data_IF_328943633448
#
_entry.id   IF_328943633448
#
_cell.length_a   1.000
_cell.length_b   1.000
_cell.length_c   1.000
_cell.angle_alpha   90.00
_cell.angle_beta   90.00
_cell.angle_gamma   90.00
#
_symmetry.space_group_name_H-M   'P 1'
#
loop_
_entity.id
_entity.type
_entity.pdbx_description
1 polymer ?
#
# COMPACT_ATOMS: atom_id res chain seq x y z
N UNK A 1 -10.77 -37.39 -41.16
CA UNK A 1 -10.35 -37.07 -40.27
C UNK A 1 -9.44 -35.64 -40.00
N UNK A 2 -9.69 -34.71 -40.86
CA UNK A 2 -8.76 -33.61 -40.60
C UNK A 2 -9.48 -31.98 -39.89
N UNK A 3 -10.71 -32.37 -40.06
CA UNK A 3 -11.95 -31.05 -39.52
C UNK A 3 -11.93 -31.06 -38.00
N UNK A 4 -11.58 -32.48 -37.23
CA UNK A 4 -11.64 -32.51 -35.38
C UNK A 4 -10.14 -31.80 -35.07
N UNK A 5 -9.30 -32.09 -35.56
CA UNK A 5 -8.00 -31.47 -35.20
C UNK A 5 -8.17 -29.95 -35.30
N UNK A 6 -8.24 -28.92 -36.03
CA UNK A 6 -8.62 -27.71 -36.07
C UNK A 6 -9.29 -27.06 -35.23
N UNK A 7 -10.20 -28.07 -35.01
CA UNK A 7 -11.55 -27.05 -33.62
C UNK A 7 -10.40 -27.30 -32.27
N UNK A 8 -9.40 -28.41 -31.73
CA UNK A 8 -9.04 -28.48 -30.62
C UNK A 8 -7.73 -28.06 -30.36
N UNK A 9 -7.40 -27.19 -31.19
CA UNK A 9 -5.74 -26.31 -31.28
C UNK A 9 -6.59 -25.23 -31.04
N UNK A 10 -7.67 -24.55 -31.68
CA UNK A 10 -8.48 -23.40 -31.55
C UNK A 10 -8.71 -22.76 -30.04
N UNK A 11 -9.75 -23.74 -29.42
CA UNK A 11 -10.21 -24.46 -28.32
C UNK A 11 -9.15 -23.86 -26.99
N UNK A 12 -7.92 -24.92 -27.04
CA UNK A 12 -6.72 -24.87 -26.20
C UNK A 12 -6.01 -23.44 -26.88
N UNK A 13 -5.75 -22.79 -27.77
CA UNK A 13 -5.03 -21.28 -27.56
C UNK A 13 -5.71 -20.23 -26.93
N UNK A 14 -7.49 -20.41 -27.01
CA UNK A 14 -7.87 -19.39 -26.63
C UNK A 14 -7.85 -19.47 -25.01
N UNK A 15 -8.00 -20.65 -24.67
CA UNK A 15 -8.22 -21.40 -23.20
C UNK A 15 -6.65 -20.57 -22.48
N UNK A 16 -5.38 -20.95 -23.32
CA UNK A 16 -4.16 -20.43 -22.93
C UNK A 16 -4.45 -18.74 -23.26
N UNK A 17 -4.57 -18.31 -24.07
CA UNK A 17 -4.98 -16.75 -24.42
C UNK A 17 -5.78 -16.27 -22.93
N UNK A 18 -6.61 -17.09 -22.62
CA UNK A 18 -7.81 -16.35 -21.08
C UNK A 18 -6.55 -16.83 -19.70
N UNK A 19 -5.93 -17.47 -19.87
CA UNK A 19 -5.10 -17.65 -18.51
C UNK A 19 -3.76 -16.64 -18.41
N UNK A 20 -3.41 -16.19 -19.85
CA UNK A 20 -2.71 -15.30 -19.99
C UNK A 20 -2.75 -13.80 -19.54
N UNK A 21 -4.16 -13.88 -19.67
CA UNK A 21 -4.62 -12.38 -18.99
C UNK A 21 -5.17 -12.25 -17.91
N UNK A 22 -4.50 -12.85 -16.78
CA UNK A 22 -4.29 -12.14 -15.69
C UNK A 22 -4.73 -10.51 -15.61
N UNK A 23 -5.61 -9.88 -15.15
CA UNK A 23 -5.15 -8.55 -15.10
C UNK A 23 -3.91 -8.30 -14.00
N UNK A 24 -2.73 -7.58 -14.48
CA UNK A 24 -2.20 -7.35 -14.10
C UNK A 24 -2.96 -6.02 -13.12
N UNK A 25 -3.62 -5.88 -11.96
CA UNK A 25 -3.42 -4.89 -11.04
C UNK A 25 -2.52 -3.85 -10.78
N UNK A 26 -2.73 -2.58 -11.39
CA UNK A 26 -1.44 -2.11 -11.02
C UNK A 26 -0.60 -2.06 -9.42
N UNK A 27 0.10 -3.25 -8.92
CA UNK A 27 0.50 -3.39 -7.73
C UNK A 27 1.27 -1.98 -7.29
N UNK A 28 0.11 -1.33 -6.68
CA UNK A 28 0.79 -0.33 -5.74
C UNK A 28 1.99 -0.84 -4.96
N UNK A 29 2.96 -0.19 -5.56
CA UNK A 29 4.75 -1.51 -4.32
C UNK A 29 4.26 -0.66 -2.83
N UNK A 30 3.56 -1.67 -2.33
CA UNK A 30 3.79 -1.34 -0.61
C UNK A 30 4.69 -1.94 -0.01
N UNK A 31 5.91 -2.90 -0.72
CA UNK A 31 6.94 -3.75 0.00
C UNK A 31 8.26 -3.06 -0.42
N UNK A 32 8.39 -1.43 -1.05
CA UNK A 32 9.56 -0.86 -0.85
C UNK A 32 10.14 -0.55 0.69
N UNK A 33 11.19 -0.30 0.56
CA UNK A 33 11.79 -0.11 1.92
C UNK A 33 11.91 2.05 1.81
N UNK A 34 11.59 2.03 3.18
CA UNK A 34 11.51 3.29 3.46
C UNK A 34 12.92 3.92 4.16
N UNK A 35 13.10 2.87 5.11
CA UNK A 35 13.91 3.21 5.96
C UNK A 35 14.07 2.03 6.94
N UNK A 36 15.47 2.13 7.37
CA UNK A 36 15.44 1.03 8.54
C UNK A 36 16.16 1.42 10.24
N UNK A 37 15.76 1.03 11.78
CA UNK A 37 16.74 1.94 12.47
C UNK A 37 17.08 0.19 12.84
N UNK A 38 18.56 0.39 13.73
CA UNK A 38 19.07 -1.14 14.28
C UNK A 38 19.94 -0.21 15.26
N UNK A 39 19.35 -1.39 16.81
CA UNK A 39 20.39 -0.97 17.72
C UNK A 39 21.42 -0.91 17.89
N UNK A 40 22.47 0.57 18.20
CA UNK A 40 23.94 0.65 18.69
C UNK A 40 24.22 0.31 20.08
N UNK A 41 23.00 0.01 20.95
CA UNK A 41 22.99 0.08 22.38
C UNK A 41 23.84 -1.38 22.30
N UNK A 42 25.18 -1.82 23.47
CA UNK A 42 25.41 -2.73 23.61
C UNK A 42 25.16 -3.41 24.64
N UNK A 43 24.14 -4.05 24.96
CA UNK A 43 23.33 -5.26 25.85
C UNK A 43 24.40 -6.07 25.83
N UNK A 44 24.49 -7.17 27.35
CA UNK A 44 25.43 -7.96 27.20
C UNK A 44 24.93 -9.09 26.42
N UNK A 45 25.96 -9.78 25.53
CA UNK A 45 25.42 -10.90 24.65
C UNK A 45 24.09 -11.71 24.27
N UNK A 46 23.60 -11.25 23.31
CA UNK A 46 22.08 -11.76 23.43
C UNK A 46 22.39 -13.51 23.86
N UNK A 47 21.86 -13.91 24.81
CA UNK A 47 21.69 -15.41 25.05
C UNK A 47 21.01 -15.94 24.09
N UNK A 48 21.52 -17.86 23.44
CA UNK A 48 20.93 -18.08 22.93
C UNK A 48 19.61 -18.24 22.71
N UNK A 49 18.93 -18.05 24.02
CA UNK A 49 17.97 -17.85 24.37
C UNK A 49 16.74 -16.71 23.41
N UNK A 50 17.67 -15.66 23.36
CA UNK A 50 17.32 -14.33 23.24
C UNK A 50 17.22 -14.35 21.78
N UNK A 51 18.07 -15.42 21.24
CA UNK A 51 17.94 -15.44 19.60
C UNK A 51 16.70 -16.23 18.90
N UNK A 52 16.26 -17.56 20.00
CA UNK A 52 15.49 -17.91 19.64
C UNK A 52 13.83 -17.55 19.99
N UNK A 53 13.80 -16.67 20.87
CA UNK A 53 12.75 -15.81 21.38
C UNK A 53 12.58 -14.74 20.27
N UNK A 54 13.58 -14.32 19.84
CA UNK A 54 13.10 -13.59 18.04
C UNK A 54 12.80 -14.22 17.29
N UNK A 55 13.54 -15.36 16.99
CA UNK A 55 12.76 -16.10 15.94
C UNK A 55 11.49 -16.56 15.96
N UNK A 56 10.85 -16.97 17.68
CA UNK A 56 9.74 -17.56 17.42
C UNK A 56 8.89 -15.85 17.77
N UNK A 57 9.35 -14.77 17.95
CA UNK A 57 8.56 -13.73 17.99
C UNK A 57 8.34 -13.12 16.38
N UNK A 58 9.45 -13.35 15.37
CA UNK A 58 9.26 -12.78 13.96
C UNK A 58 8.46 -13.85 13.54
N UNK A 59 7.95 -14.96 13.87
CA UNK A 59 6.86 -16.70 13.18
C UNK A 59 5.79 -16.03 13.56
N UNK A 60 5.42 -15.42 15.06
CA UNK A 60 4.33 -14.95 15.72
C UNK A 60 3.67 -13.90 14.55
N UNK A 61 4.32 -12.92 14.54
CA UNK A 61 4.05 -11.64 13.93
C UNK A 61 3.83 -12.12 12.37
N UNK A 62 4.27 -12.55 11.86
CA UNK A 62 4.73 -12.72 10.58
C UNK A 62 2.72 -14.01 10.43
N UNK A 63 2.83 -14.72 10.77
CA UNK A 63 1.66 -15.53 10.75
C UNK A 63 0.27 -14.65 11.53
N UNK A 64 0.66 -13.72 12.60
CA UNK A 64 -0.48 -12.83 12.43
C UNK A 64 -1.13 -11.96 11.50
N UNK A 65 -0.05 -10.81 10.76
CA UNK A 65 -0.30 -10.27 9.60
C UNK A 65 -1.77 -10.74 8.22
N UNK A 66 -1.28 -12.13 8.65
CA UNK A 66 -2.76 -12.81 7.57
C UNK A 66 -3.89 -12.53 7.96
N UNK A 67 -4.37 -12.13 9.48
CA UNK A 67 -5.67 -11.76 10.00
C UNK A 67 -5.60 -10.25 10.17
N UNK A 68 -4.66 -9.83 10.86
CA UNK A 68 -4.73 -8.21 11.79
C UNK A 68 -3.99 -7.67 10.84
N UNK A 69 -3.92 -6.42 10.62
CA UNK A 69 -3.56 -5.23 10.27
C UNK A 69 -2.07 -4.37 11.85
N UNK A 70 -2.59 -4.88 12.69
CA UNK A 70 -1.41 -4.26 14.07
C UNK A 70 -1.65 -5.54 14.83
N UNK A 71 -0.44 -5.74 15.49
CA UNK A 71 -0.59 -6.64 16.50
C UNK A 71 0.90 -6.87 17.42
N UNK A 72 0.87 -6.67 18.22
CA UNK A 72 2.23 -6.48 19.46
C UNK A 72 2.07 -8.31 20.25
N UNK A 73 3.56 -8.73 20.71
CA UNK A 73 3.29 -9.62 21.63
C UNK A 73 4.78 -9.44 22.07
N UNK A 74 5.13 -10.14 23.12
CA UNK A 74 6.09 -10.69 23.76
C UNK A 74 6.58 -11.57 23.95
N UNK A 75 7.41 -12.69 23.43
CA UNK A 75 7.90 -13.67 23.44
C UNK A 75 8.99 -14.30 24.19
N UNK A 76 9.02 -15.39 25.21
CA UNK A 76 10.29 -14.91 26.69
C UNK A 76 9.78 -14.61 28.28
N UNK A 77 10.79 -14.78 28.78
CA UNK A 77 10.46 -13.54 29.80
C UNK A 77 12.33 -13.25 30.57
N UNK A 78 12.06 -12.02 31.76
CA UNK A 78 13.09 -11.59 32.38
C UNK A 78 14.20 -11.29 31.41
N UNK A 79 15.33 -11.13 31.27
CA UNK A 79 16.65 -10.61 30.33
C UNK A 79 16.74 -11.14 28.67
N UNK A 80 15.71 -12.30 28.97
CA UNK A 80 15.72 -13.34 27.82
C UNK A 80 14.53 -12.68 26.34
N UNK A 81 13.60 -11.76 27.35
CA UNK A 81 12.10 -11.22 27.00
C UNK A 81 12.60 -10.65 25.67
N UNK A 82 11.67 -10.68 24.60
CA UNK A 82 11.84 -10.31 22.87
C UNK A 82 10.44 -9.42 22.98
N UNK A 83 9.74 -8.56 22.83
CA UNK A 83 8.89 -7.69 22.78
C UNK A 83 9.01 -7.47 21.00
N UNK A 84 7.55 -6.83 20.22
CA UNK A 84 7.43 -6.75 19.16
C UNK A 84 6.50 -6.88 18.84
N UNK A 85 6.41 -5.74 17.47
CA UNK A 85 4.74 -5.44 16.82
C UNK A 85 4.73 -5.61 15.46
N UNK A 86 4.03 -5.27 14.62
CA UNK A 86 3.65 -4.64 12.85
C UNK A 86 2.93 -3.96 13.03
N UNK A 87 2.42 -2.92 12.14
CA UNK A 87 1.73 -2.17 11.59
C UNK A 87 1.41 -2.04 10.08
N UNK A 88 0.45 -2.26 9.94
CA UNK A 88 0.00 -2.61 8.49
C UNK A 88 -0.33 -1.04 7.86
N UNK A 89 -0.57 -0.19 7.16
CA UNK A 89 -0.98 0.83 6.62
C UNK A 89 -2.41 0.76 6.20
N UNK A 90 -3.44 1.50 6.63
CA UNK A 90 -4.68 1.39 7.19
C UNK A 90 -6.01 0.93 5.57
N UNK A 91 -4.76 1.41 4.69
CA UNK A 91 -5.79 0.94 3.17
C UNK A 91 -5.45 -0.08 2.44
N UNK A 92 -4.33 -0.83 3.28
CA UNK A 92 -4.46 -2.66 3.23
C UNK A 92 -4.87 -3.28 3.52
N UNK A 93 -5.47 -4.26 2.63
CA UNK A 93 -6.37 -5.46 2.87
C UNK A 93 -5.55 -6.52 3.89
N UNK A 94 -5.64 -7.32 4.83
CA UNK A 94 -5.12 -8.48 5.51
C UNK A 94 -4.02 -9.42 4.66
N UNK A 95 -4.74 -9.76 3.43
CA UNK A 95 -3.47 -10.63 2.45
C UNK A 95 -2.63 -9.64 1.89
N UNK A 96 -2.27 -8.31 1.36
CA UNK A 96 -1.50 -7.04 1.41
C UNK A 96 -0.68 -6.68 2.83
N UNK A 97 -1.33 -6.92 3.46
CA UNK A 97 -0.36 -6.76 5.02
C UNK A 97 0.42 -7.87 5.59
N UNK A 98 -0.23 -9.23 5.32
CA UNK A 98 0.62 -10.47 5.37
C UNK A 98 2.00 -10.26 4.61
N UNK A 99 1.47 -10.28 3.32
CA UNK A 99 2.87 -10.16 1.91
C UNK A 99 3.53 -8.72 2.55
N UNK A 100 3.37 -7.87 2.77
CA UNK A 100 4.66 -6.66 3.41
C UNK A 100 5.23 -7.42 4.10
N UNK A 101 4.59 -7.82 5.89
CA UNK A 101 4.90 -8.02 6.72
C UNK A 101 5.99 -9.24 6.86
N UNK A 102 5.85 -10.46 5.67
CA UNK A 102 5.94 -11.14 5.41
C UNK A 102 7.75 -11.01 4.47
N UNK A 103 8.07 -9.86 4.23
CA UNK A 103 9.07 -9.09 3.71
C UNK A 103 10.18 -8.83 4.74
N UNK A 104 9.65 -8.21 5.99
CA UNK A 104 10.41 -7.77 7.01
C UNK A 104 11.24 -8.13 8.08
N UNK A 105 11.16 -9.32 8.21
CA UNK A 105 12.08 -10.17 8.88
C UNK A 105 13.50 -10.43 8.35
N UNK A 106 13.05 -10.87 6.95
CA UNK A 106 14.65 -11.11 5.94
C UNK A 106 15.19 -9.67 5.94
N UNK A 107 14.70 -8.68 5.56
CA UNK A 107 14.97 -7.22 5.42
C UNK A 107 15.86 -7.10 6.95
N UNK A 108 15.36 -7.07 8.24
CA UNK A 108 15.83 -6.70 9.19
C UNK A 108 17.32 -7.40 10.11
N UNK A 109 17.57 -8.95 9.43
CA UNK A 109 18.59 -9.71 9.41
C UNK A 109 19.59 -9.46 8.52
N UNK A 110 19.05 -8.84 6.99
CA UNK A 110 19.67 -8.22 6.05
C UNK A 110 20.49 -7.16 6.68
N UNK A 111 19.80 -5.84 6.82
CA UNK A 111 20.34 -4.84 6.83
C UNK A 111 20.56 -5.28 8.75
N UNK A 112 20.40 -5.66 9.18
CA UNK A 112 20.58 -4.96 10.57
C UNK A 112 22.08 -6.00 11.25
N UNK A 113 22.20 -6.91 10.52
CA UNK A 113 22.39 -8.25 10.63
C UNK A 113 21.52 -9.34 12.05
N UNK A 114 22.26 -10.80 12.16
CA UNK A 114 21.14 -11.58 12.43
C UNK A 114 20.99 -11.60 14.16
N UNK A 115 21.97 -10.73 14.90
CA UNK A 115 22.31 -10.43 16.40
C UNK A 115 21.94 -9.12 16.74
N UNK A 116 21.09 -8.59 16.37
CA UNK A 116 20.63 -6.72 16.69
C UNK A 116 19.77 -7.04 17.65
N UNK A 117 19.98 -6.15 18.96
CA UNK A 117 19.20 -6.03 20.01
C UNK A 117 17.59 -5.80 19.53
N UNK A 118 17.59 -4.84 18.75
CA UNK A 118 16.19 -3.82 18.80
C UNK A 118 16.37 -3.80 16.70
N UNK A 119 15.52 -3.96 16.24
CA UNK A 119 15.17 -3.44 14.87
C UNK A 119 13.56 -2.86 14.78
N UNK A 120 13.88 -1.72 13.73
CA UNK A 120 12.69 -1.05 13.13
C UNK A 120 13.00 -1.31 11.55
N UNK A 121 12.07 -2.10 10.80
CA UNK A 121 12.32 -2.20 9.54
C UNK A 121 10.53 -1.16 8.82
N UNK A 122 10.86 -0.34 7.97
CA UNK A 122 9.84 0.81 7.42
C UNK A 122 9.48 0.25 5.97
N UNK A 123 8.71 -0.27 5.41
CA UNK A 123 8.33 -0.25 4.06
C UNK A 123 7.45 0.37 4.01
N UNK A 124 6.77 1.16 2.85
CA UNK A 124 5.62 1.64 1.93
C UNK A 124 4.30 1.19 2.37
N UNK A 125 3.83 0.10 2.97
CA UNK A 125 2.58 -0.22 3.43
C UNK A 125 2.88 -1.13 4.42
N UNK A 126 4.14 -0.96 5.54
CA UNK A 126 3.85 -1.95 6.77
C UNK A 126 5.37 -1.65 7.55
N UNK A 127 5.04 -1.60 8.72
CA UNK A 127 6.61 -1.90 9.00
C UNK A 127 6.45 -2.77 10.74
N UNK A 128 8.12 -3.20 10.96
CA UNK A 128 8.11 -4.51 11.74
C UNK A 128 9.19 -3.60 12.95
N UNK A 129 8.65 -4.15 14.06
CA UNK A 129 9.76 -3.36 15.50
C UNK A 129 9.74 -4.55 16.57
N UNK A 130 10.80 -4.95 16.52
CA UNK A 130 11.49 -5.34 17.82
C UNK A 130 12.20 -4.96 18.42
N UNK A 131 12.24 -5.37 19.80
CA UNK A 131 13.65 -5.34 20.86
C UNK A 131 14.17 -6.31 22.08
N UNK A 132 14.74 -6.76 22.47
CA UNK A 132 15.09 -7.06 23.46
C UNK A 132 15.01 -6.36 24.95
N UNK A 133 15.07 -7.30 25.93
CA UNK A 133 14.52 -6.69 27.62
C UNK A 133 15.82 -5.62 27.66
N UNK A 134 15.25 -4.84 28.06
CA UNK A 134 16.37 -3.29 28.75
C UNK A 134 16.76 -2.48 27.66
N UNK A 135 16.05 -2.93 26.36
CA UNK A 135 16.27 -1.93 25.71
C UNK A 135 15.84 -0.85 25.78
N UNK A 136 16.57 0.36 25.39
CA UNK A 136 15.79 2.16 25.86
C UNK A 136 15.38 2.59 24.61
N UNK A 137 14.21 2.70 24.56
CA UNK A 137 13.28 3.12 22.84
C UNK A 137 13.81 4.86 22.86
N UNK A 138 13.56 5.62 22.04
CA UNK A 138 13.65 6.65 21.35
C UNK A 138 12.64 7.22 22.50
N UNK A 139 12.58 8.81 22.55
CA UNK A 139 11.48 9.01 22.99
C UNK A 139 10.29 9.45 21.78
N UNK A 140 9.34 8.88 22.46
CA UNK A 140 7.68 9.30 20.91
C UNK A 140 7.79 10.51 20.60
N UNK A 141 8.26 11.92 20.73
CA UNK A 141 8.77 12.66 20.15
C UNK A 141 9.62 13.14 18.77
N UNK A 142 10.67 12.31 19.18
CA UNK A 142 11.43 12.03 18.37
C UNK A 142 11.28 11.98 16.99
N UNK A 143 11.75 12.64 15.76
CA UNK A 143 11.99 12.25 14.57
C UNK A 143 12.91 11.01 14.46
N UNK A 144 12.20 9.71 13.92
CA UNK A 144 13.14 8.88 13.27
C UNK A 144 13.80 8.75 12.12
N UNK A 145 13.01 9.39 11.26
CA UNK A 145 13.19 9.43 10.24
C UNK A 145 12.25 10.62 9.27
N UNK A 146 13.29 10.76 7.98
CA UNK A 146 12.46 12.06 6.84
C UNK A 146 12.71 11.77 5.72
N UNK A 147 11.77 13.00 4.85
CA UNK A 147 12.48 12.69 3.48
C UNK A 147 11.65 13.98 2.46
N UNK A 148 12.19 15.10 2.37
CA UNK A 148 11.54 15.78 1.73
C UNK A 148 11.70 16.08 -0.04
N UNK A 149 10.86 16.20 -0.41
CA UNK A 149 10.92 16.56 -1.78
C UNK A 149 11.79 17.73 -2.11
N UNK A 150 12.62 17.32 -3.79
CA UNK A 150 13.84 18.13 -4.20
C UNK A 150 13.28 19.12 -5.09
N UNK A 151 11.61 19.09 -5.57
CA UNK A 151 10.96 19.84 -5.91
C UNK A 151 10.55 20.95 -5.05
N UNK A 152 10.02 22.13 -5.25
CA UNK A 152 9.38 23.63 -4.69
C UNK A 152 8.43 23.86 -5.15
N UNK A 153 7.39 24.39 -4.40
CA UNK A 153 6.67 25.62 -4.98
C UNK A 153 6.27 26.18 -3.82
N UNK A 154 6.12 27.39 -4.27
CA UNK A 154 5.47 28.59 -2.98
C UNK A 154 3.74 28.53 -2.92
N UNK A 155 3.44 28.43 -4.16
CA UNK A 155 1.81 28.76 -4.20
C UNK A 155 0.93 27.67 -3.84
N UNK A 156 1.71 26.26 -2.93
CA UNK A 156 0.46 25.49 -2.28
C UNK A 156 0.52 25.58 -0.33
N UNK A 157 1.91 26.14 -0.31
CA UNK A 157 1.74 26.29 1.25
C UNK A 157 0.16 26.14 2.14
N UNK A 158 -0.78 27.69 1.73
CA UNK A 158 -2.14 27.25 2.70
C UNK A 158 -2.88 26.25 1.84
N UNK A 159 -3.02 25.54 1.09
CA UNK A 159 -3.70 24.36 0.95
C UNK A 159 -3.32 23.11 1.39
N UNK A 160 -1.48 23.32 1.75
CA UNK A 160 -0.84 22.05 3.01
C UNK A 160 -1.40 22.11 4.13
N UNK A 161 -1.04 23.51 4.26
CA UNK A 161 -2.01 24.01 6.23
C UNK A 161 -3.17 23.66 6.04
N UNK A 162 -4.36 23.64 5.15
CA UNK A 162 -5.82 23.14 5.28
C UNK A 162 -5.61 21.77 5.25
N UNK A 163 -4.65 20.65 4.47
CA UNK A 163 -5.03 19.83 4.46
C UNK A 163 -4.37 19.16 5.70
N UNK A 164 -3.13 19.50 6.21
CA UNK A 164 -2.92 19.20 7.56
C UNK A 164 -3.89 19.24 8.40
N UNK A 165 -4.73 20.13 8.68
CA UNK A 165 -5.53 20.20 10.04
C UNK A 165 -6.47 19.06 9.36
N UNK A 166 -7.04 18.49 8.73
CA UNK A 166 -8.00 17.47 8.33
C UNK A 166 -6.87 16.00 8.61
N UNK A 167 -5.65 15.99 8.44
CA UNK A 167 -4.88 14.51 8.87
C UNK A 167 -5.36 14.81 10.65
N UNK A 168 -5.00 15.85 11.27
CA UNK A 168 -4.97 15.83 12.96
C UNK A 168 -6.37 15.28 13.67
N UNK A 169 -7.73 15.95 12.72
CA UNK A 169 -8.81 15.51 12.96
C UNK A 169 -9.38 14.33 12.58
N UNK A 170 -8.46 13.81 11.13
CA UNK A 170 -8.95 12.59 10.62
C UNK A 170 -8.58 11.37 10.95
N UNK A 171 -7.17 11.72 11.59
CA UNK A 171 -6.80 10.29 12.67
C UNK A 171 -7.59 9.91 13.42
N UNK A 172 -8.11 10.77 14.46
CA UNK A 172 -8.80 10.35 15.65
C UNK A 172 -10.24 9.40 14.66
N UNK A 173 -11.05 10.36 13.71
CA UNK A 173 -12.33 9.64 13.60
C UNK A 173 -12.15 8.35 12.78
N UNK A 174 -10.79 8.26 12.01
CA UNK A 174 -10.38 6.80 11.72
C UNK A 174 -9.55 5.92 12.28
N UNK A 175 -9.80 6.05 13.75
CA UNK A 175 -9.18 4.94 14.34
C UNK A 175 -7.32 4.53 14.26
N UNK A 176 -6.84 5.89 14.18
CA UNK A 176 -5.14 5.99 14.26
C UNK A 176 -4.80 5.86 12.39
N UNK A 177 -5.67 6.02 11.28
CA UNK A 177 -5.32 5.93 10.16
C UNK A 177 -6.22 7.21 9.57
N UNK A 178 -5.59 8.20 8.48
CA UNK A 178 -6.29 8.98 7.71
C UNK A 178 -5.04 9.17 6.53
N UNK A 179 -6.29 9.39 5.61
CA UNK A 179 -6.20 10.08 3.93
C UNK A 179 -7.06 10.81 3.46
N UNK A 180 -6.48 11.78 2.93
CA UNK A 180 -7.58 12.62 2.45
C UNK A 180 -7.08 13.91 1.24
N UNK A 181 -7.14 14.67 0.40
CA UNK A 181 -7.06 15.80 -0.20
C UNK A 181 -7.44 17.06 -0.14
N UNK A 182 -7.05 18.55 -0.15
CA UNK A 182 -7.49 19.66 0.09
C UNK A 182 -6.95 20.21 -1.19
N UNK A 183 -7.73 20.63 -1.99
CA UNK A 183 -7.16 21.00 -3.42
C UNK A 183 -6.44 19.94 -4.14
N UNK A 184 -5.11 20.20 -4.89
CA UNK A 184 -4.15 19.44 -5.25
C UNK A 184 -3.00 18.47 -4.85
N UNK A 185 -3.15 18.78 -3.23
CA UNK A 185 -2.66 18.17 -1.84
C UNK A 185 -3.16 16.92 -1.32
N UNK A 186 -2.12 15.56 -2.01
CA UNK A 186 -2.94 14.41 -0.81
C UNK A 186 -1.84 14.36 0.38
N UNK A 187 -2.54 14.10 1.44
CA UNK A 187 -2.36 13.86 2.48
C UNK A 187 -2.32 12.05 3.39
N UNK A 188 -1.58 11.86 4.42
CA UNK A 188 -2.04 10.53 4.93
C UNK A 188 -1.13 10.77 6.15
N UNK A 189 -1.83 10.36 7.44
CA UNK A 189 -1.20 10.11 8.73
C UNK A 189 -1.88 8.64 9.30
N UNK A 190 -1.09 8.27 10.63
CA UNK A 190 -0.98 6.89 10.46
C UNK A 190 -0.41 7.14 11.86
N UNK A 191 -1.07 6.50 12.97
CA UNK A 191 -0.59 5.87 14.46
C UNK A 191 -0.49 4.82 14.63
N UNK A 192 0.64 4.19 15.01
CA UNK A 192 1.19 2.35 15.58
C UNK A 192 -0.48 2.57 16.28
N UNK A 193 -0.43 0.72 16.04
CA UNK A 193 -1.95 0.84 16.70
C UNK A 193 -2.09 0.43 18.33
N UNK A 194 -3.01 1.01 18.42
CA UNK A 194 -3.31 1.28 20.16
C UNK A 194 -2.67 2.32 20.95
N UNK A 195 -2.06 3.41 19.95
CA UNK A 195 -2.16 4.68 20.66
C UNK A 195 -4.06 5.18 20.72
N UNK A 196 -4.49 4.44 20.43
CA UNK A 196 -6.51 5.00 20.48
C UNK A 196 -6.42 4.02 21.67
N UNK A 197 -6.06 3.33 22.36
CA UNK A 197 -6.02 2.50 23.34
C UNK A 197 -4.79 3.15 24.96
N UNK A 198 -5.36 4.58 24.74
CA UNK A 198 -4.13 5.29 25.82
C UNK A 198 -3.31 6.21 25.31
N UNK A 199 -3.04 6.61 24.45
CA UNK A 199 -2.23 7.48 24.24
C UNK A 199 -2.87 9.15 22.89
N UNK A 200 -1.95 10.05 22.39
CA UNK A 200 -2.52 11.18 21.91
C UNK A 200 -1.91 10.88 20.46
N UNK A 201 -3.27 10.20 19.79
CA UNK A 201 -2.45 10.04 18.91
C UNK A 201 -2.77 11.13 18.11
N UNK A 202 -3.74 12.47 18.02
CA UNK A 202 -3.57 13.62 17.50
C UNK A 202 -2.67 14.38 17.59
N UNK A 203 -2.04 14.46 19.06
CA UNK A 203 -0.83 15.32 19.51
C UNK A 203 0.68 14.78 18.92
N UNK A 204 0.27 13.42 18.63
CA UNK A 204 1.90 12.44 17.67
C UNK A 204 2.02 13.25 16.75
N UNK A 205 0.80 13.09 15.74
CA UNK A 205 0.41 13.50 14.05
C UNK A 205 0.67 15.17 14.47
N UNK A 206 0.04 15.99 15.05
CA UNK A 206 0.26 17.37 15.23
C UNK A 206 1.77 17.66 15.16
N UNK A 207 2.72 17.23 16.10
CA UNK A 207 4.13 17.04 16.38
C UNK A 207 4.58 16.82 15.11
N UNK A 208 4.13 15.98 14.00
CA UNK A 208 5.20 15.18 12.95
C UNK A 208 4.93 16.38 12.09
N UNK A 209 3.63 16.99 11.99
CA UNK A 209 2.80 18.07 11.01
C UNK A 209 3.69 19.41 11.25
N UNK A 210 3.94 19.78 12.80
CA UNK A 210 5.02 21.27 13.07
C UNK A 210 6.89 20.49 12.33
N UNK A 211 7.08 19.61 12.29
CA UNK A 211 8.45 19.31 11.73
C UNK A 211 8.30 18.96 10.58
N UNK A 212 7.42 18.06 9.60
CA UNK A 212 7.49 18.37 8.65
C UNK A 212 7.35 20.37 8.35
N UNK A 213 6.50 20.93 8.72
CA UNK A 213 7.13 22.80 8.35
C UNK A 213 8.57 23.10 8.66
N UNK A 214 8.90 23.13 9.95
CA UNK A 214 9.99 23.28 10.09
C UNK A 214 11.39 22.47 9.14
N UNK A 215 11.12 21.28 8.82
CA UNK A 215 12.35 20.43 8.01
C UNK A 215 11.92 20.45 6.45
N UNK A 216 10.90 20.34 6.00
CA UNK A 216 10.70 20.54 4.74
C UNK A 216 10.38 21.76 3.73
N UNK A 217 10.09 22.77 4.49
CA UNK A 217 9.91 24.13 3.60
C UNK A 217 8.78 24.48 2.73
N UNK A 218 9.83 24.59 1.81
CA UNK A 218 8.47 24.56 0.58
C UNK A 218 8.21 23.36 -0.43
N UNK A 219 9.11 22.26 -0.35
CA UNK A 219 9.20 21.22 -0.50
C UNK A 219 7.62 20.52 -0.84
N UNK A 220 7.57 19.98 -2.66
CA UNK A 220 5.92 19.59 -2.53
C UNK A 220 5.83 18.33 -2.50
N UNK A 221 6.58 17.44 -1.54
CA UNK A 221 6.09 16.35 -0.77
C UNK A 221 7.22 16.57 -0.14
N UNK A 222 7.18 15.26 1.06
CA UNK A 222 7.40 15.00 2.48
C UNK A 222 7.31 13.97 2.86
N UNK A 223 7.89 13.00 3.89
CA UNK A 223 7.12 12.13 4.82
C UNK A 223 8.44 12.34 6.21
N UNK A 224 7.80 12.48 7.81
CA UNK A 224 8.14 12.58 8.84
C UNK A 224 7.35 11.54 9.18
N UNK A 225 8.20 10.42 9.95
CA UNK A 225 8.47 9.14 10.74
C UNK A 225 8.58 9.44 12.36
N UNK A 226 7.83 9.73 12.89
CA UNK A 226 8.20 9.75 14.50
C UNK A 226 7.95 8.41 15.08
N UNK A 227 8.45 8.48 16.58
CA UNK A 227 8.22 6.52 17.27
C UNK A 227 6.83 5.91 16.94
N UNK A 228 5.63 6.54 17.40
CA UNK A 228 4.30 6.27 17.49
C UNK A 228 3.49 6.67 16.22
N UNK A 229 4.04 7.67 15.72
CA UNK A 229 2.99 7.78 14.10
C UNK A 229 4.05 8.86 13.05
N UNK A 230 3.15 8.44 12.08
CA UNK A 230 3.83 9.19 10.86
C UNK A 230 2.52 9.96 10.14
N UNK A 231 3.62 11.08 9.23
CA UNK A 231 2.85 12.02 8.29
C UNK A 231 3.54 11.73 6.87
N UNK A 232 2.89 11.85 5.89
CA UNK A 232 3.24 12.51 4.44
C UNK A 232 2.17 12.82 3.44
N UNK A 233 2.94 14.36 3.05
CA UNK A 233 2.15 14.72 1.57
C UNK A 233 2.77 14.99 0.48
N UNK A 234 2.09 15.13 -0.14
CA UNK A 234 2.34 15.00 -1.83
C UNK A 234 1.48 15.76 -2.83
N UNK A 235 2.28 16.87 -3.32
CA UNK A 235 1.44 18.47 -4.26
C UNK A 235 1.65 17.82 -5.52
N UNK A 236 0.20 17.65 -6.40
CA UNK A 236 0.43 17.25 -8.04
C UNK A 236 -0.03 18.88 -8.84
N UNK A 237 0.95 19.41 -9.14
CA UNK A 237 0.22 21.10 -9.93
C UNK A 237 -0.38 20.58 -11.11
N UNK A 238 -0.02 19.32 -11.26
CA UNK A 238 -0.69 19.21 -13.06
C UNK A 238 -2.19 18.16 -12.70
N UNK A 239 -2.30 17.96 -11.45
CA UNK A 239 -3.21 17.02 -10.72
C UNK A 239 -3.20 15.37 -10.63
N UNK A 240 -3.47 14.88 -9.81
CA UNK A 240 -3.38 13.00 -9.64
C UNK A 240 -3.65 12.17 -11.02
N UNK A 241 -2.83 12.17 -11.89
CA UNK A 241 -3.22 10.98 -12.60
C UNK A 241 -3.98 9.37 -12.34
N UNK A 242 -5.26 9.86 -12.93
CA UNK A 242 -5.86 8.38 -12.31
C UNK A 242 -6.86 8.93 -10.85
N UNK A 243 -7.36 9.61 -10.18
CA UNK A 243 -8.26 10.04 -9.40
C UNK A 243 -9.49 11.12 -10.00
N UNK A 244 -10.22 10.62 -10.28
CA UNK A 244 -11.36 11.40 -10.33
C UNK A 244 -12.11 12.44 -9.16
N UNK A 245 -11.91 13.81 -9.51
CA UNK A 245 -12.48 13.95 -8.18
C UNK A 245 -13.61 13.68 -7.61
N UNK A 246 -13.93 13.41 -6.45
CA UNK A 246 -14.97 13.10 -5.83
C UNK A 246 -16.28 14.77 -6.12
N UNK A 247 -17.28 14.52 -6.75
CA UNK A 247 -18.02 15.50 -7.32
C UNK A 247 -18.66 16.46 -5.84
N UNK A 248 -18.09 17.69 -5.95
CA UNK A 248 -18.94 18.32 -4.77
C UNK A 248 -20.52 18.37 -5.02
N UNK A 249 -21.53 17.17 -4.49
CA UNK A 249 -22.90 17.49 -4.33
C UNK A 249 -23.35 18.66 -3.27
N UNK A 250 -23.56 19.94 -3.51
CA UNK A 250 -24.44 21.15 -2.63
C UNK A 250 -26.55 19.97 -2.54
N UNK A 251 -26.81 20.04 -1.58
CA UNK A 251 -27.74 19.73 -0.69
C UNK A 251 -28.94 20.47 -1.92
N UNK A 252 -29.93 19.50 -1.63
CA UNK A 252 -31.73 19.82 -2.15
C UNK A 252 -32.43 18.90 -1.59
N UNK A 253 -33.47 18.95 -1.19
CA UNK A 253 -34.32 18.43 -0.16
C UNK A 253 -35.74 17.32 -0.92
N UNK A 254 -35.79 16.45 -0.70
CA UNK A 254 -36.76 15.56 -1.25
C UNK A 254 -37.39 14.33 -0.61
N UNK A 255 -38.62 13.92 -0.05
CA UNK A 255 -38.70 12.31 0.52
C UNK A 255 -38.46 11.35 -0.04
N UNK A 256 -38.19 10.04 0.25
CA UNK A 256 -39.01 8.91 0.34
C UNK A 256 -38.62 8.05 -0.36
N UNK A 257 -37.91 6.87 -0.21
CA UNK A 257 -38.19 5.81 -1.49
C UNK A 257 -36.57 4.73 -1.01
N UNK A 258 -37.18 3.30 -0.37
CA UNK A 258 -36.67 2.22 -0.08
C UNK A 258 -35.72 1.29 -1.42
N UNK A 259 -34.86 1.16 -0.99
CA UNK A 259 -34.15 -0.02 -2.42
C UNK A 259 -32.85 0.38 -2.47
N UNK A 260 -32.32 -1.19 -2.59
CA UNK A 260 -30.39 -0.96 -2.24
C UNK A 260 -29.64 -1.38 -3.42
N UNK A 261 -28.92 -1.24 -3.46
CA UNK A 261 -27.75 -1.95 -4.83
C UNK A 261 -27.88 -1.32 -6.04
N UNK A 262 -26.31 -0.91 -6.07
CA UNK A 262 -25.96 -1.67 -7.53
C UNK A 262 -24.46 -0.44 -7.43
N UNK A 263 -23.06 -1.31 -7.32
CA UNK A 263 -21.93 -1.29 -7.86
C UNK A 263 -21.84 -2.16 -8.75
N UNK A 264 -22.05 -1.77 -10.15
CA UNK A 264 -22.02 -2.42 -11.12
C UNK A 264 -22.31 -1.52 -12.81
N UNK A 265 -21.37 -0.70 -12.65
CA UNK A 265 -21.29 0.64 -13.83
C UNK A 265 -19.69 0.88 -14.21
N UNK A 266 -18.71 0.48 -13.75
CA UNK A 266 -17.45 0.58 -14.49
C UNK A 266 -16.58 -0.66 -15.08
N UNK A 267 -16.95 -2.08 -14.80
CA UNK A 267 -17.11 -3.52 -15.08
C UNK A 267 -17.62 -3.48 -16.76
N UNK A 268 -18.45 -3.38 -17.22
CA UNK A 268 -18.88 -3.42 -18.52
C UNK A 268 -18.30 -2.67 -19.35
N UNK A 269 -17.97 -1.55 -19.43
CA UNK A 269 -17.32 -1.19 -20.41
C UNK A 269 -15.71 -1.40 -21.03
N UNK A 270 -15.28 -1.89 -20.27
CA UNK A 270 -13.81 -2.45 -20.21
C UNK A 270 -14.11 -4.04 -21.38
N UNK A 271 -15.27 -4.82 -21.13
CA UNK A 271 -15.32 -5.80 -20.94
C UNK A 271 -15.91 -5.96 -22.73
N UNK A 272 -16.85 -5.37 -22.86
CA UNK A 272 -17.70 -4.76 -23.63
C UNK A 272 -16.86 -4.43 -24.86
N UNK A 273 -15.97 -3.77 -24.96
CA UNK A 273 -14.90 -3.18 -25.79
C UNK A 273 -13.91 -4.51 -26.52
N UNK A 274 -13.58 -5.03 -25.53
CA UNK A 274 -12.49 -6.09 -25.57
C UNK A 274 -13.51 -7.12 -27.05
N UNK A 275 -14.47 -7.52 -26.05
CA UNK A 275 -15.53 -8.80 -27.07
C UNK A 275 -16.03 -8.10 -28.48
N UNK A 276 -16.08 -6.76 -28.99
CA UNK A 276 -16.28 -6.36 -29.91
C UNK A 276 -14.94 -6.07 -30.69
N UNK A 277 -13.74 -5.97 -30.06
CA UNK A 277 -12.45 -5.55 -31.11
C UNK A 277 -12.06 -7.35 -31.46
N UNK A 278 -12.39 -8.13 -30.64
CA UNK A 278 -11.71 -9.43 -31.11
C UNK A 278 -13.05 -10.07 -31.70
N UNK A 279 -14.35 -9.56 -31.92
CA UNK A 279 -15.28 -10.32 -33.03
C UNK A 279 -14.93 -9.63 -34.36
N UNK A 280 -15.04 -8.02 -34.21
CA UNK A 280 -14.38 -7.58 -35.31
C UNK A 280 -13.33 -7.88 -36.41
N UNK A 281 -12.31 -8.22 -35.09
CA UNK A 281 -11.31 -8.64 -35.72
C UNK A 281 -11.23 -10.15 -36.48
N UNK A 282 -12.06 -10.86 -36.04
CA UNK A 282 -12.31 -12.44 -36.93
C UNK A 282 -13.48 -12.47 -37.61
N UNK A 283 -14.31 -11.42 -37.77
CA UNK A 283 -14.92 -11.00 -39.41
C UNK A 283 -14.33 -10.44 -40.29
N UNK A 284 -13.10 -9.96 -39.87
CA UNK A 284 -12.35 -9.12 -40.80
C UNK A 284 -11.50 -10.81 -41.29
N UNK A 285 -11.17 -11.07 -40.69
CA UNK A 285 -10.23 -12.36 -41.32
C UNK A 285 -11.02 -13.60 -41.80
N UNK A 286 -12.59 -14.12 -42.07
CA UNK A 286 -13.33 -14.67 -42.28
C UNK A 286 -13.36 -14.03 -43.74
N UNK A 287 -13.79 -12.40 -43.82
CA UNK A 287 -13.70 -11.64 -45.46
C UNK A 287 -12.39 -11.79 -46.60
N UNK A 288 -11.28 -11.85 -45.64
CA UNK A 288 -9.88 -11.58 -46.11
C UNK A 288 -10.25 -12.90 -46.73
N UNK A 289 -10.33 -14.47 -46.49
CA UNK A 289 -10.05 -15.54 -46.47
C UNK A 289 -10.87 -16.02 -47.46
N UNK A 290 -12.61 -15.16 -47.67
CA UNK A 290 -13.74 -15.40 -48.84
C UNK A 290 -13.38 -14.18 -50.22
N UNK A 291 -12.29 -13.60 -49.94
CA UNK A 291 -11.76 -12.81 -51.04
C UNK A 291 -10.52 -13.34 -51.62
N UNK A 292 -9.55 -14.22 -50.90
CA UNK A 292 -8.85 -15.10 -51.25
C UNK A 292 -8.69 -16.29 -52.14
N UNK A 293 -10.06 -16.64 -51.33
CA UNK A 293 -10.91 -18.28 -52.01
C UNK A 293 -11.46 -17.83 -53.96
N UNK A 294 -11.65 -16.23 -53.68
CA UNK A 294 -12.44 -16.12 -54.81
C UNK A 294 -11.46 -15.70 -56.47
N UNK A 295 -10.27 -15.04 -55.63
CA UNK A 295 -9.10 -14.88 -56.40
C UNK A 295 -8.45 -16.65 -56.67
N UNK A 296 -7.85 -17.63 -55.85
CA UNK A 296 -7.62 -18.81 -56.25
C UNK A 296 -8.62 -19.53 -57.63
N UNK A 297 -10.22 -19.26 -56.99
CA UNK A 297 -11.38 -19.89 -58.26
C UNK A 297 -10.71 -19.26 -59.69
N UNK A 298 -10.40 -18.00 -59.65
CA UNK A 298 -10.69 -17.34 -60.92
C UNK A 298 -9.23 -17.46 -61.84
N UNK A 299 -8.25 -18.29 -61.43
CA UNK A 299 -6.99 -18.74 -61.85
C UNK A 299 -6.85 -20.05 -62.76
N UNK A 300 -8.08 -20.95 -62.73
CA UNK A 300 -8.30 -22.00 -63.43
C UNK A 300 -9.26 -21.71 -64.74
N UNK A 301 -9.12 -20.88 -65.36
CA UNK A 301 -10.04 -20.59 -66.21
C UNK A 301 -9.28 -19.70 -67.44
N UNK A 302 -7.86 -20.15 -67.49
CA UNK A 302 -7.40 -19.62 -68.89
C UNK A 302 -6.98 -20.73 -69.93
#
# INVERSE_FOLDING_TARGET
MGLLLSRINIRVFFFALLLSLSPTEPSSDFTGLVFKGCAQQKLPDPTDASAQNLQSLLSTLTSQASQKTFYSTTVGDGTTAVSGLFQCRGDLTAAQCGDCIGKAPDLARKLCGGAVDAARVQLKGCYLKYQISGFVEAPDTDVVYKVCGSEKDAGFGAKRETAFGMVESGVVDGGGFYTGSYGNVYVLGQCEGDAVIGGDCEGCVKNALERVEAECGEAISGQVYMNKCYVSFSYYPNGVAGVSPPSASLSGTGEGGTGGGRHTQKTVAVVVGGAAAVGFGVVCLLFAKSLFKKRDASKYDS
#
